data_IF_289802279487
#
_entry.id   IF_289802279487
#
_cell.length_a   1.000
_cell.length_b   1.000
_cell.length_c   1.000
_cell.angle_alpha   90.00
_cell.angle_beta   90.00
_cell.angle_gamma   90.00
#
_symmetry.space_group_name_H-M   'P 1'
#
loop_
_entity.id
_entity.type
_entity.pdbx_description
1 polymer ?
#
# COMPACT_ATOMS: atom_id res chain seq x y z
N UNK A 1 -8.68 8.62 -14.58
CA UNK A 1 -8.77 9.06 -12.78
C UNK A 1 -10.29 8.80 -12.54
N UNK A 2 -10.83 8.24 -11.53
CA UNK A 2 -11.79 7.81 -10.76
C UNK A 2 -12.42 8.50 -9.26
N UNK A 3 -13.07 9.49 -9.33
CA UNK A 3 -12.92 9.93 -7.29
C UNK A 3 -14.27 8.79 -7.12
N UNK A 4 -13.81 8.22 -6.12
CA UNK A 4 -15.19 7.71 -5.21
C UNK A 4 -15.31 8.26 -4.08
N UNK A 5 -16.66 8.55 -3.57
CA UNK A 5 -16.61 9.57 -2.19
C UNK A 5 -17.53 8.82 -1.68
N UNK A 6 -17.42 8.23 -0.27
CA UNK A 6 -18.06 7.60 0.69
C UNK A 6 -18.76 6.06 0.90
N UNK A 7 -17.44 5.20 -0.20
CA UNK A 7 -17.38 3.68 -0.92
C UNK A 7 -17.81 3.34 0.54
N UNK A 8 -18.63 2.46 0.14
CA UNK A 8 -18.96 1.29 0.83
C UNK A 8 -19.09 -0.15 0.91
N UNK A 9 -18.23 0.02 -0.01
CA UNK A 9 -17.68 -1.18 -0.71
C UNK A 9 -15.91 -1.61 -0.91
N UNK A 10 -15.16 -1.30 0.49
CA UNK A 10 -14.14 -0.74 -0.04
C UNK A 10 -13.13 -2.29 0.02
N UNK A 11 -13.37 -3.50 0.30
CA UNK A 11 -12.92 -4.51 0.24
C UNK A 11 -13.02 -5.52 -1.08
N UNK A 12 -14.23 -4.84 -2.03
CA UNK A 12 -14.69 -5.43 -3.09
C UNK A 12 -13.55 -4.52 -3.58
N UNK A 13 -13.51 -3.16 -3.63
CA UNK A 13 -12.48 -2.54 -4.55
C UNK A 13 -10.98 -3.07 -4.12
N UNK A 14 -10.65 -3.24 -2.86
CA UNK A 14 -9.50 -3.69 -2.91
C UNK A 14 -8.92 -4.66 -3.19
N UNK A 15 -9.64 -5.82 -3.57
CA UNK A 15 -9.66 -6.94 -3.99
C UNK A 15 -9.68 -7.51 -5.61
N UNK A 16 -10.41 -6.26 -6.33
CA UNK A 16 -10.59 -6.15 -7.69
C UNK A 16 -9.03 -5.05 -8.35
N UNK A 17 -8.32 -4.69 -7.62
CA UNK A 17 -6.85 -3.73 -7.80
C UNK A 17 -5.61 -5.00 -7.53
N UNK A 18 -4.63 -4.30 -8.34
CA UNK A 18 -3.36 -5.09 -8.09
C UNK A 18 -2.72 -4.05 -7.58
N UNK A 19 -2.30 -2.69 -6.86
CA UNK A 19 -1.45 -2.20 -6.20
C UNK A 19 -2.28 -1.03 -5.58
N UNK A 20 -2.40 -1.10 -3.99
CA UNK A 20 -2.44 -0.22 -3.29
C UNK A 20 -1.35 0.91 -3.33
N UNK A 21 -1.88 2.55 -2.86
CA UNK A 21 -1.04 3.43 -2.37
C UNK A 21 -1.90 4.17 -1.22
N UNK A 22 -1.19 3.89 -0.24
CA UNK A 22 -2.08 4.57 0.92
C UNK A 22 -1.44 4.87 2.17
N UNK A 23 -2.00 5.12 3.26
CA UNK A 23 -1.24 5.29 4.68
C UNK A 23 -1.45 4.48 5.67
N UNK A 24 -0.28 4.49 6.33
CA UNK A 24 -0.43 2.90 7.09
C UNK A 24 -0.99 3.11 8.29
N UNK A 25 -2.22 3.05 8.25
CA UNK A 25 -3.18 3.32 9.39
C UNK A 25 -3.78 1.41 9.62
N UNK A 26 -5.86 1.54 10.49
CA UNK A 26 -5.92 0.77 10.10
C UNK A 26 -6.33 -0.37 8.48
N UNK A 27 -6.75 0.46 7.70
CA UNK A 27 -6.47 0.15 5.89
C UNK A 27 -5.10 -0.36 5.67
N UNK A 28 -4.45 -0.65 6.67
CA UNK A 28 -2.95 -1.27 6.20
C UNK A 28 -3.28 -2.75 6.21
N UNK A 29 -3.97 -2.92 7.44
CA UNK A 29 -4.35 -4.29 7.44
C UNK A 29 -5.28 -4.78 7.07
N UNK A 30 -6.24 -4.42 6.79
CA UNK A 30 -7.14 -4.61 5.15
C UNK A 30 -6.67 -5.05 3.99
N UNK A 31 -5.68 -4.46 3.91
CA UNK A 31 -5.27 -5.02 2.14
C UNK A 31 -3.64 -5.69 2.90
N UNK A 32 -3.47 -6.02 4.13
CA UNK A 32 -3.03 -7.33 3.79
C UNK A 32 -3.66 -8.50 4.49
N UNK A 33 -5.14 -8.65 4.81
CA UNK A 33 -6.01 -9.63 5.43
C UNK A 33 -6.40 -9.73 3.40
N UNK A 34 -6.06 -9.20 2.48
CA UNK A 34 -6.58 -9.18 1.32
C UNK A 34 -5.49 -9.87 0.48
N UNK A 35 -4.26 -9.94 0.43
CA UNK A 35 -2.98 -9.78 -0.18
C UNK A 35 -2.34 -8.86 -0.73
N UNK A 36 -3.45 -7.61 -1.09
CA UNK A 36 -3.46 -6.88 -1.60
C UNK A 36 -1.76 -5.88 -1.57
N UNK A 37 -0.70 -5.79 -2.68
CA UNK A 37 0.33 -5.24 -2.78
C UNK A 37 0.53 -3.97 -2.05
N UNK A 38 1.12 -3.35 -1.68
CA UNK A 38 0.53 -2.23 -1.09
C UNK A 38 2.32 -0.78 -0.94
N UNK A 39 2.21 -0.11 -1.53
CA UNK A 39 2.67 1.15 -0.80
C UNK A 39 2.46 2.40 -0.04
N UNK A 40 3.15 1.70 1.18
CA UNK A 40 2.83 2.68 2.72
C UNK A 40 3.61 4.26 2.64
N UNK A 41 2.61 5.09 2.72
CA UNK A 41 3.14 6.18 3.03
C UNK A 41 2.81 6.72 4.24
N UNK A 42 4.25 7.13 5.22
CA UNK A 42 3.91 7.04 6.34
C UNK A 42 3.85 8.65 6.61
N UNK A 43 2.39 9.62 7.19
CA UNK A 43 1.63 10.63 7.53
C UNK A 43 2.23 11.28 8.47
N UNK A 44 2.60 10.29 9.73
CA UNK A 44 2.43 11.17 10.63
C UNK A 44 3.28 10.00 11.79
N UNK A 45 4.26 10.35 12.75
CA UNK A 45 4.78 9.59 13.45
C UNK A 45 4.01 8.14 14.53
N UNK A 46 3.00 8.21 14.47
CA UNK A 46 2.41 7.35 14.64
C UNK A 46 2.04 5.95 13.94
N UNK A 47 2.02 6.66 12.77
CA UNK A 47 2.42 4.96 11.55
C UNK A 47 3.69 4.82 11.60
N UNK A 48 4.75 5.43 11.97
CA UNK A 48 6.40 4.55 11.51
C UNK A 48 5.94 3.38 11.82
N UNK A 49 5.85 3.18 13.17
CA UNK A 49 6.22 1.94 13.89
C UNK A 49 5.63 0.31 12.99
N UNK A 50 4.01 0.43 12.55
CA UNK A 50 3.15 0.00 11.30
C UNK A 50 3.81 -0.14 10.37
N UNK A 51 4.01 1.17 9.60
CA UNK A 51 5.18 1.16 8.40
C UNK A 51 6.61 0.48 8.32
N UNK A 52 7.13 0.31 9.29
CA UNK A 52 8.35 -0.24 9.30
C UNK A 52 8.11 -1.58 9.39
N UNK A 53 7.55 -2.05 10.11
CA UNK A 53 6.70 -3.73 10.84
C UNK A 53 7.15 -4.27 9.31
N UNK A 54 6.09 -3.94 8.89
CA UNK A 54 5.49 -4.15 7.28
C UNK A 54 6.27 -4.15 6.34
N UNK A 55 7.05 -3.47 6.65
CA UNK A 55 8.85 -3.15 5.35
C UNK A 55 9.38 -4.66 5.68
N UNK A 56 9.52 -4.84 7.19
CA UNK A 56 10.59 -5.25 7.03
C UNK A 56 10.02 -7.08 7.15
N UNK A 57 9.08 -7.34 6.99
CA UNK A 57 8.42 -8.04 6.51
C UNK A 57 8.14 -8.75 5.60
N UNK A 58 8.39 -8.00 4.25
CA UNK A 58 8.41 -8.01 2.71
C UNK A 58 6.88 -7.63 2.14
N UNK A 59 5.91 -7.75 3.09
CA UNK A 59 5.20 -7.22 2.84
C UNK A 59 4.27 -6.14 2.43
N UNK A 60 4.98 -4.88 2.30
CA UNK A 60 4.56 -3.48 2.18
C UNK A 60 6.09 -2.37 1.74
N UNK A 61 6.10 -1.91 0.38
CA UNK A 61 6.97 -0.70 0.46
C UNK A 61 7.15 0.14 1.13
N UNK A 62 7.71 1.03 2.49
CA UNK A 62 7.42 2.11 3.34
C UNK A 62 8.14 3.37 2.51
N UNK A 63 7.69 4.78 2.54
CA UNK A 63 8.16 5.81 1.74
C UNK A 63 7.37 6.72 2.88
N UNK A 64 8.55 7.92 3.55
CA UNK A 64 8.19 9.04 4.55
C UNK A 64 7.52 10.11 3.48
N UNK A 65 6.87 10.71 3.67
CA UNK A 65 6.11 11.87 2.81
C UNK A 65 7.06 12.76 2.34
N UNK A 66 8.23 12.81 2.95
CA UNK A 66 9.43 13.50 2.19
C UNK A 66 10.10 12.60 1.09
N UNK A 67 9.70 11.58 0.88
CA UNK A 67 10.06 10.75 0.15
C UNK A 67 9.52 10.72 -1.71
N UNK A 68 8.46 11.05 -1.61
CA UNK A 68 7.41 10.40 -2.20
C UNK A 68 7.83 10.85 -3.90
N UNK A 69 8.44 12.54 -3.77
CA UNK A 69 8.41 12.83 -4.95
C UNK A 69 9.88 11.85 -5.76
N UNK A 70 10.79 11.67 -4.97
CA UNK A 70 11.95 10.56 -5.72
C UNK A 70 11.99 9.41 -5.50
N UNK A 71 11.33 8.81 -4.63
CA UNK A 71 11.43 7.32 -4.51
C UNK A 71 10.14 6.62 -4.76
N UNK A 72 8.73 7.57 -5.24
CA UNK A 72 7.39 7.07 -5.56
C UNK A 72 7.74 5.98 -6.81
N UNK A 73 8.30 6.63 -7.70
CA UNK A 73 8.68 5.70 -9.62
C UNK A 73 9.70 4.45 -9.12
N UNK A 74 10.45 4.59 -7.80
CA UNK A 74 11.25 3.78 -7.38
C UNK A 74 10.51 2.56 -7.01
N UNK A 75 9.88 2.84 -5.88
CA UNK A 75 8.68 1.89 -5.32
C UNK A 75 7.86 1.58 -6.25
N UNK A 76 7.32 2.22 -7.45
CA UNK A 76 6.79 1.58 -8.09
C UNK A 76 7.38 0.32 -9.08
N UNK A 77 8.54 0.54 -9.42
CA UNK A 77 9.21 -0.14 -10.42
C UNK A 77 9.56 -1.56 -9.72
N UNK A 78 9.43 -1.63 -8.49
CA UNK A 78 9.67 -3.26 -7.35
C UNK A 78 8.62 -4.07 -7.67
N UNK A 79 7.25 -3.58 -8.23
CA UNK A 79 6.31 -4.29 -8.25
C UNK A 79 6.34 -4.65 -9.80
N UNK A 80 6.70 -5.61 -9.99
CA UNK A 80 6.62 -6.64 -11.24
C UNK A 80 5.33 -7.44 -11.83
N UNK A 81 4.66 -7.41 -13.16
CA UNK A 81 3.58 -8.15 -13.35
C UNK A 81 3.29 -9.33 -12.67
N UNK A 82 4.71 -9.97 -12.92
CA UNK A 82 4.70 -12.01 -12.26
C UNK A 82 4.32 -11.64 -10.85
N UNK A 83 5.25 -10.87 -9.73
CA UNK A 83 5.42 -11.01 -8.64
C UNK A 83 3.56 -10.47 -8.25
N UNK A 84 2.44 -9.15 -9.06
CA UNK A 84 2.04 -9.23 -8.83
C UNK A 84 0.86 -10.02 -9.14
N UNK A 85 0.69 -10.92 -10.37
CA UNK A 85 -0.29 -12.38 -10.18
C UNK A 85 0.11 -13.34 -9.28
N UNK A 86 1.48 -13.38 -7.98
CA UNK A 86 1.33 -14.69 -7.21
C UNK A 86 0.68 -13.80 -6.19
N UNK A 87 0.21 -12.75 -5.78
CA UNK A 87 -0.16 -12.50 -4.51
C UNK A 87 -1.70 -12.81 -4.61
N UNK A 88 -2.73 -13.20 -5.47
CA UNK A 88 -4.03 -13.19 -5.46
C UNK A 88 -4.28 -14.66 -5.32
#
# INVERSE_FOLDING_TARGET
>A
VNILINANNMADLMAEHDLAIGAAGSTAWERCCLGLPTIMICMADNQKMIAKYLHDLGVAISLDQAEIHEKLLWALQQFDQEQLQLMH
#
